data_IF_750565421635
#
_entry.id   IF_750565421635
#
_cell.length_a   1.000
_cell.length_b   1.000
_cell.length_c   1.000
_cell.angle_alpha   90.00
_cell.angle_beta   90.00
_cell.angle_gamma   90.00
#
_symmetry.space_group_name_H-M   'P 1'
#
loop_
_entity.id
_entity.type
_entity.pdbx_description
1 polymer ?
#
# COMPACT_ATOMS: atom_id res chain seq x y z
N UNK A 1 -15.84 -26.99 31.64
CA UNK A 1 -14.42 -27.22 31.67
C UNK A 1 -14.38 -27.32 30.23
N UNK A 2 -13.79 -25.96 29.79
CA UNK A 2 -14.00 -26.01 27.88
C UNK A 2 -12.29 -26.57 28.03
N UNK A 3 -12.35 -27.30 26.79
CA UNK A 3 -10.90 -27.89 26.76
C UNK A 3 -10.59 -26.47 25.60
N UNK A 4 -9.02 -26.62 25.97
CA UNK A 4 -7.92 -25.94 25.23
C UNK A 4 -8.09 -26.25 23.78
N UNK A 5 -8.71 -25.44 22.37
CA UNK A 5 -8.51 -25.10 21.19
C UNK A 5 -6.76 -25.75 20.73
N UNK A 6 -6.17 -26.94 20.73
CA UNK A 6 -4.97 -27.11 20.40
C UNK A 6 -5.36 -26.69 18.91
N UNK A 7 -4.36 -25.96 18.80
CA UNK A 7 -3.78 -25.49 17.32
C UNK A 7 -2.87 -26.51 16.49
N UNK A 8 -3.66 -27.06 15.78
CA UNK A 8 -2.81 -27.52 14.33
C UNK A 8 -1.93 -27.26 13.48
N UNK A 9 -0.92 -26.78 14.51
CA UNK A 9 0.32 -26.15 13.63
C UNK A 9 1.19 -27.20 13.37
N UNK A 10 2.01 -27.44 12.38
CA UNK A 10 2.88 -28.48 11.74
C UNK A 10 4.23 -28.34 12.60
N UNK A 11 4.43 -29.13 13.57
CA UNK A 11 5.65 -28.77 14.58
C UNK A 11 6.90 -28.61 13.48
N UNK A 12 7.42 -29.15 12.80
CA UNK A 12 8.34 -28.86 11.78
C UNK A 12 8.07 -27.38 10.64
N UNK A 13 7.32 -27.24 11.02
CA UNK A 13 7.26 -25.89 9.99
C UNK A 13 8.24 -24.75 10.24
N UNK A 14 8.83 -24.58 9.58
CA UNK A 14 9.91 -23.66 9.48
C UNK A 14 9.50 -22.24 10.23
N UNK A 15 9.84 -21.27 11.15
CA UNK A 15 9.64 -20.18 11.76
C UNK A 15 9.60 -18.77 10.40
N UNK A 16 8.27 -18.71 10.27
CA UNK A 16 8.25 -17.49 9.17
C UNK A 16 9.15 -16.08 9.35
N UNK A 17 10.17 -16.52 8.81
CA UNK A 17 10.93 -15.46 8.57
C UNK A 17 10.99 -14.56 7.45
N UNK A 18 9.65 -13.23 7.27
CA UNK A 18 10.01 -12.27 6.57
C UNK A 18 11.03 -12.17 5.46
N UNK A 19 12.14 -12.71 4.39
CA UNK A 19 13.04 -12.17 3.79
C UNK A 19 13.04 -10.50 3.58
N UNK A 20 13.87 -9.89 4.17
CA UNK A 20 13.74 -8.30 4.15
C UNK A 20 14.08 -7.92 2.03
N UNK A 21 13.14 -8.03 1.87
CA UNK A 21 12.82 -7.27 0.45
C UNK A 21 13.32 -5.59 0.46
N UNK A 22 13.79 -5.47 -0.87
CA UNK A 22 14.44 -4.20 -1.13
C UNK A 22 12.90 -2.94 -0.84
N UNK A 23 13.09 -1.65 -0.35
CA UNK A 23 12.07 -0.91 -0.07
C UNK A 23 11.23 -0.85 -1.33
N UNK A 24 11.62 -0.49 -2.46
CA UNK A 24 10.53 -0.26 -3.99
C UNK A 24 9.72 -2.07 -3.76
N UNK A 25 10.44 -2.58 -3.45
CA UNK A 25 9.44 -4.15 -3.74
C UNK A 25 8.28 -3.99 -2.56
N UNK A 26 8.48 -3.10 -1.77
CA UNK A 26 6.96 -2.89 -0.81
C UNK A 26 6.49 -1.77 -0.52
N UNK A 27 6.82 -1.45 -2.13
CA UNK A 27 5.97 0.46 -1.99
C UNK A 27 5.39 0.29 -3.02
N UNK A 28 4.20 1.28 -2.90
CA UNK A 28 3.31 2.16 -3.87
C UNK A 28 3.40 3.26 -4.16
N UNK A 29 3.24 3.45 -5.49
CA UNK A 29 3.36 4.88 -6.13
C UNK A 29 1.68 5.37 -5.65
N UNK A 30 1.56 6.58 -5.42
CA UNK A 30 0.03 7.25 -5.33
C UNK A 30 0.29 8.38 -6.38
N UNK A 31 -1.38 8.35 -6.86
CA UNK A 31 -1.60 9.30 -8.13
C UNK A 31 -2.90 9.90 -7.18
N UNK A 32 -3.38 11.49 -6.71
CA UNK A 32 -4.56 11.65 -6.13
C UNK A 32 -4.87 12.52 -7.55
N UNK A 33 -6.31 12.56 -7.56
CA UNK A 33 -6.82 13.67 -8.57
C UNK A 33 -6.96 14.84 -8.10
N UNK A 34 -6.84 15.80 -9.08
CA UNK A 34 -6.45 17.34 -8.79
C UNK A 34 -8.52 18.12 -8.32
N UNK A 35 -7.89 18.45 -7.67
CA UNK A 35 -8.79 19.65 -6.36
C UNK A 35 -9.34 19.27 -5.56
N UNK A 36 -8.94 17.83 -5.14
CA UNK A 36 -9.62 17.50 -3.51
C UNK A 36 -8.60 15.93 -3.27
N UNK A 37 -7.09 16.30 -2.24
CA UNK A 37 -6.22 15.66 -2.03
C UNK A 37 -7.05 15.22 -0.98
N UNK A 38 -6.70 13.51 -1.01
CA UNK A 38 -6.81 12.89 0.67
C UNK A 38 -5.38 13.48 1.47
N UNK A 39 -5.59 13.57 2.45
CA UNK A 39 -4.65 13.80 3.50
C UNK A 39 -3.90 11.79 3.50
N UNK A 40 -2.70 12.45 4.47
CA UNK A 40 -1.92 11.17 4.51
C UNK A 40 -2.64 9.75 5.50
N UNK A 41 -3.19 11.26 6.39
CA UNK A 41 -4.09 9.74 7.21
C UNK A 41 -5.27 9.16 6.99
N UNK A 42 -5.49 9.95 5.94
CA UNK A 42 -7.19 9.37 5.19
C UNK A 42 -6.66 8.09 4.43
N UNK A 43 -5.51 8.26 3.80
CA UNK A 43 -4.81 7.21 2.83
C UNK A 43 -4.34 6.06 3.66
N UNK A 44 -3.48 6.23 5.08
CA UNK A 44 -3.07 5.22 6.14
C UNK A 44 -4.37 4.42 6.72
N UNK A 45 -4.98 5.04 6.79
CA UNK A 45 -6.36 4.49 7.34
C UNK A 45 -7.49 3.76 6.66
N UNK A 46 -7.11 4.66 5.26
CA UNK A 46 -8.22 3.18 4.02
C UNK A 46 -7.39 2.32 3.89
N UNK A 47 -5.98 2.09 3.89
CA UNK A 47 -5.20 0.79 3.12
C UNK A 47 -5.33 -0.39 5.06
N UNK A 48 -4.91 0.85 6.24
CA UNK A 48 -5.31 -0.42 7.21
C UNK A 48 -6.38 -0.54 7.70
N UNK A 49 -7.93 0.20 7.12
CA UNK A 49 -9.34 -0.55 7.64
C UNK A 49 -9.73 -1.76 6.56
N UNK A 50 -8.95 -2.10 4.75
CA UNK A 50 -8.96 -3.23 3.86
C UNK A 50 -7.88 -4.20 4.39
N UNK A 51 -6.66 -4.00 4.88
CA UNK A 51 -5.43 -4.77 4.90
C UNK A 51 -4.77 -5.24 5.90
N UNK A 52 -5.39 -4.20 7.46
CA UNK A 52 -4.64 -4.38 8.60
C UNK A 52 -4.13 -3.33 8.99
N UNK A 53 -2.95 -3.50 9.87
CA UNK A 53 -1.87 -2.53 10.17
C UNK A 53 -0.53 -2.98 9.52
N UNK A 54 -0.42 -2.76 7.51
CA UNK A 54 0.21 -3.43 7.23
C UNK A 54 1.31 -1.91 6.46
N UNK A 55 0.97 -0.65 6.93
CA UNK A 55 1.59 0.70 6.52
C UNK A 55 2.59 0.67 7.38
N UNK A 56 3.71 1.05 6.88
CA UNK A 56 4.80 1.82 7.80
C UNK A 56 5.53 2.60 7.81
N UNK A 57 5.09 3.41 6.86
CA UNK A 57 5.16 4.92 6.02
C UNK A 57 4.58 5.47 4.63
N UNK A 58 4.00 6.64 5.09
CA UNK A 58 3.71 7.31 3.35
C UNK A 58 4.56 8.84 3.43
N UNK A 59 4.71 8.99 2.59
CA UNK A 59 5.16 10.11 2.00
C UNK A 59 4.74 10.60 0.98
N UNK A 60 4.16 11.89 0.94
CA UNK A 60 3.15 12.75 -0.23
C UNK A 60 3.93 13.92 -0.72
N UNK A 61 4.42 14.65 -1.95
CA UNK A 61 5.14 15.69 -2.54
C UNK A 61 3.93 16.31 -2.45
N UNK A 62 4.21 17.90 -2.39
CA UNK A 62 3.38 18.97 -2.77
C UNK A 62 3.72 19.46 -3.69
N UNK A 63 3.25 19.74 -5.02
CA UNK A 63 3.59 20.20 -6.67
C UNK A 63 3.74 21.59 -6.06
N UNK A 64 5.50 21.68 -5.63
CA UNK A 64 5.91 22.59 -5.73
C UNK A 64 6.01 23.63 -6.91
N UNK A 65 4.96 24.24 -7.26
CA UNK A 65 5.49 25.65 -8.33
C UNK A 65 3.96 26.61 -7.51
N UNK A 66 3.25 26.05 -6.89
CA UNK A 66 2.09 27.34 -6.47
C UNK A 66 1.24 26.99 -5.63
N UNK A 67 1.92 26.08 -4.57
CA UNK A 67 1.31 25.82 -3.55
C UNK A 67 0.10 24.51 -3.64
N UNK A 68 0.04 24.25 -4.52
CA UNK A 68 -1.18 22.90 -4.64
C UNK A 68 -1.27 22.30 -4.24
N UNK A 69 -2.53 21.09 -3.94
CA UNK A 69 -2.54 19.71 -3.54
C UNK A 69 -1.61 18.95 -3.45
N UNK A 70 -0.77 17.98 -2.52
CA UNK A 70 -0.23 16.97 -3.55
C UNK A 70 -1.49 15.82 -4.24
N UNK A 71 -0.53 15.99 -5.04
CA UNK A 71 -0.94 14.89 -6.41
C UNK A 71 -0.22 13.58 -6.34
N UNK A 72 1.12 13.45 -5.65
CA UNK A 72 1.80 12.55 -5.74
C UNK A 72 2.55 12.24 -4.36
N UNK A 73 2.76 10.66 -4.17
CA UNK A 73 3.01 10.35 -3.29
C UNK A 73 3.47 8.54 -3.43
N UNK A 74 4.17 8.08 -2.17
CA UNK A 74 4.50 6.63 -1.97
C UNK A 74 3.86 6.03 -0.60
N UNK A 75 3.52 5.16 -0.55
CA UNK A 75 3.23 4.28 1.03
C UNK A 75 3.95 3.28 0.91
N UNK A 76 4.51 2.84 1.66
CA UNK A 76 5.79 1.65 2.02
C UNK A 76 4.50 0.78 3.23
N UNK A 77 4.76 -0.34 2.57
CA UNK A 77 4.01 -1.31 3.49
C UNK A 77 5.40 -2.53 4.38
N UNK A 78 5.03 -3.08 5.33
CA UNK A 78 5.47 -3.46 6.02
C UNK A 78 6.29 -5.15 5.73
N UNK A 79 5.63 -5.61 4.45
CA UNK A 79 5.79 -6.86 4.02
C UNK A 79 5.44 -6.68 2.25
N UNK A 80 6.17 -7.08 1.63
CA UNK A 80 6.35 -7.18 0.19
C UNK A 80 4.83 -7.91 -0.51
N UNK A 81 4.44 -8.74 0.32
CA UNK A 81 3.41 -9.83 -0.07
C UNK A 81 1.94 -8.48 0.03
N UNK A 82 2.03 -7.48 0.69
CA UNK A 82 1.03 -6.32 0.60
C UNK A 82 0.54 -5.92 -0.76
N UNK A 83 1.69 -5.87 -1.53
CA UNK A 83 1.72 -5.33 -2.84
C UNK A 83 0.87 -5.79 -3.69
N UNK A 84 1.12 -7.07 -4.03
CA UNK A 84 0.00 -7.50 -4.76
C UNK A 84 -0.80 -7.99 -4.17
N UNK A 85 -1.22 -8.18 -3.31
CA UNK A 85 -2.69 -8.05 -2.08
C UNK A 85 -3.31 -7.05 -2.90
N UNK A 86 -2.67 -5.80 -2.26
CA UNK A 86 -3.75 -4.37 -3.00
C UNK A 86 -3.83 -4.64 -4.27
N UNK A 87 -2.61 -4.69 -5.24
CA UNK A 87 -3.09 -4.65 -6.57
C UNK A 87 -3.89 -6.11 -7.28
N UNK A 88 -4.44 -6.88 -6.41
CA UNK A 88 -4.87 -7.83 -6.82
C UNK A 88 -4.20 -8.33 -8.00
N UNK A 89 -2.54 -8.73 -7.76
CA UNK A 89 -1.60 -9.27 -8.76
C UNK A 89 -1.09 -8.62 -10.18
N UNK A 90 -1.85 -7.49 -10.05
CA UNK A 90 -1.34 -6.22 -11.22
C UNK A 90 -0.46 -5.31 -10.93
N UNK A 91 -0.13 -4.80 -12.19
CA UNK A 91 1.04 -3.82 -12.05
C UNK A 91 0.39 -2.06 -10.71
N UNK A 92 -1.25 -1.61 -11.26
CA UNK A 92 -1.94 -1.25 -10.97
C UNK A 92 -3.35 -1.18 -10.51
N UNK A 93 -3.68 -0.44 -9.53
CA UNK A 93 -5.43 -0.29 -8.87
C UNK A 93 -5.45 1.01 -9.02
N UNK A 94 -7.11 1.06 -9.12
CA UNK A 94 -7.81 2.62 -8.97
C UNK A 94 -8.88 1.73 -7.39
N UNK A 95 -8.60 3.07 -6.87
CA UNK A 95 -9.39 2.74 -5.52
C UNK A 95 -10.51 4.09 -5.51
N UNK A 96 -11.48 4.07 -4.65
CA UNK A 96 -12.29 5.35 -4.45
C UNK A 96 -11.88 5.63 -2.81
N UNK A 97 -11.35 6.27 -2.25
CA UNK A 97 -11.13 6.78 -1.03
C UNK A 97 -12.32 8.33 -0.43
N UNK A 98 -13.13 8.12 0.18
CA UNK A 98 -14.03 9.01 0.32
C UNK A 98 -14.12 9.81 -0.55
N UNK A 99 -14.96 9.15 -1.60
CA UNK A 99 -15.75 9.99 -3.07
C UNK A 99 -14.27 10.08 -3.69
N UNK A 100 -13.05 9.60 -3.81
CA UNK A 100 -11.99 10.86 -4.10
C UNK A 100 -11.39 9.71 -5.34
N UNK A 101 -10.96 9.49 -6.10
CA UNK A 101 -10.00 8.49 -6.86
C UNK A 101 -8.53 8.57 -6.47
N UNK A 102 -8.05 7.50 -5.85
CA UNK A 102 -6.73 7.47 -5.45
C UNK A 102 -5.98 6.42 -6.90
N UNK A 103 -4.92 6.56 -7.32
CA UNK A 103 -4.38 5.40 -8.37
C UNK A 103 -3.04 5.02 -7.62
N UNK A 104 -2.78 3.68 -7.75
CA UNK A 104 -1.78 2.82 -6.59
C UNK A 104 -0.98 2.31 -8.15
N UNK A 105 0.14 2.07 -8.03
CA UNK A 105 1.17 1.28 -9.12
C UNK A 105 2.50 1.03 -8.70
N UNK A 106 3.19 -0.17 -9.18
CA UNK A 106 4.46 -0.32 -8.82
C UNK A 106 5.44 0.40 -9.55
N UNK A 107 6.55 0.37 -9.19
CA UNK A 107 7.41 1.05 -9.76
C UNK A 107 7.88 0.48 -11.09
N UNK A 108 7.93 -0.82 -11.31
CA UNK A 108 7.42 -1.27 -12.53
C UNK A 108 6.72 -0.52 -13.63
N UNK A 109 5.38 -0.73 -13.12
CA UNK A 109 4.15 0.25 -13.80
C UNK A 109 4.44 1.65 -14.46
N UNK A 110 5.36 2.47 -13.69
CA UNK A 110 5.98 3.69 -13.51
C UNK A 110 6.91 3.48 -15.04
N UNK A 111 7.64 2.40 -14.76
CA UNK A 111 8.82 2.40 -16.00
C UNK A 111 8.71 2.49 -17.50
N UNK A 112 6.93 1.88 -17.48
CA UNK A 112 6.51 1.95 -18.71
C UNK A 112 5.85 3.41 -19.60
N UNK A 113 6.48 3.70 -20.43
CA UNK A 113 5.49 4.70 -21.83
C UNK A 113 4.06 4.18 -21.43
N UNK A 114 3.12 5.07 -21.15
CA UNK A 114 1.42 4.52 -22.02
C UNK A 114 1.62 4.79 -23.64
N UNK A 115 1.83 3.47 -24.15
CA UNK A 115 1.69 3.27 -25.51
C UNK A 115 0.25 3.40 -26.31
#
# INVERSE_FOLDING_TARGET
>A
MEKPKQFKLNPCAKEFHPVQTPEESRTLFLTLSIGHPLTKDEIVNFFTENWGQVVEDAYFVEESQQGGPPLNGKIIFNSSLVVPMVLNGKNSAKFIVNNRNLYARTLHALARPLE
#
